data_IF_369978334589
#
_entry.id   IF_369978334589
#
_cell.length_a   1.000
_cell.length_b   1.000
_cell.length_c   1.000
_cell.angle_alpha   90.00
_cell.angle_beta   90.00
_cell.angle_gamma   90.00
#
_symmetry.space_group_name_H-M   'P 1'
#
loop_
_entity.id
_entity.type
_entity.pdbx_description
1 polymer ?
#
# COMPACT_ATOMS: atom_id res chain seq x y z
N UNK A 1 -2.07 -42.86 -37.78
CA UNK A 1 -2.21 -41.77 -36.94
C UNK A 1 -1.28 -42.12 -35.66
N UNK A 2 -0.02 -41.38 -35.93
CA UNK A 2 1.31 -41.45 -34.73
C UNK A 2 1.00 -40.23 -33.55
N UNK A 3 1.14 -40.44 -32.70
CA UNK A 3 0.93 -39.88 -31.61
C UNK A 3 2.63 -38.87 -31.45
N UNK A 4 2.78 -37.65 -31.71
CA UNK A 4 4.19 -36.83 -31.19
C UNK A 4 4.51 -37.24 -29.93
N UNK A 5 5.64 -37.35 -29.20
CA UNK A 5 5.76 -37.04 -28.00
C UNK A 5 6.29 -35.91 -27.92
N UNK A 6 6.44 -34.85 -27.00
CA UNK A 6 6.44 -33.44 -26.78
C UNK A 6 7.59 -33.94 -25.48
N UNK A 7 8.98 -33.64 -25.48
CA UNK A 7 9.41 -33.84 -24.07
C UNK A 7 9.72 -32.60 -23.30
N UNK A 8 9.42 -33.19 -21.97
CA UNK A 8 9.43 -31.94 -20.84
C UNK A 8 10.73 -32.42 -19.98
N UNK A 9 11.88 -31.47 -20.17
CA UNK A 9 12.87 -31.32 -19.38
C UNK A 9 13.12 -30.02 -18.39
N UNK A 10 13.29 -30.10 -17.23
CA UNK A 10 14.17 -31.26 -16.14
C UNK A 10 13.70 -30.59 -15.01
N UNK A 11 13.20 -30.98 -13.70
CA UNK A 11 13.20 -30.90 -12.33
C UNK A 11 13.43 -32.30 -11.49
N UNK A 12 14.60 -32.10 -11.43
CA UNK A 12 14.66 -33.30 -10.16
C UNK A 12 14.04 -32.96 -8.97
N UNK A 13 13.15 -34.63 -8.57
CA UNK A 13 12.24 -35.31 -8.25
C UNK A 13 13.11 -35.64 -7.00
N UNK A 14 12.99 -35.31 -5.97
CA UNK A 14 13.93 -36.08 -4.89
C UNK A 14 12.60 -37.26 -3.74
N UNK A 15 12.61 -38.53 -4.30
CA UNK A 15 11.49 -39.39 -3.12
C UNK A 15 12.16 -40.15 -1.97
N UNK A 16 11.93 -39.19 -1.08
CA UNK A 16 11.63 -40.14 0.12
C UNK A 16 10.89 -41.01 0.31
N UNK A 17 11.06 -41.98 0.34
CA UNK A 17 9.84 -43.33 0.56
C UNK A 17 9.69 -43.80 1.99
N UNK A 18 8.28 -43.43 2.87
CA UNK A 18 7.74 -43.57 3.70
C UNK A 18 6.80 -44.73 3.78
N UNK A 19 7.07 -46.12 4.67
CA UNK A 19 6.17 -47.23 4.67
C UNK A 19 5.02 -47.20 5.18
N UNK A 20 4.09 -46.54 4.24
CA UNK A 20 2.74 -46.71 4.09
C UNK A 20 2.08 -46.14 3.02
N UNK A 21 2.10 -46.74 2.13
CA UNK A 21 1.71 -46.43 0.56
C UNK A 21 0.57 -45.66 0.10
N UNK A 22 1.31 -44.24 0.53
CA UNK A 22 0.58 -42.34 -0.01
C UNK A 22 2.04 -42.12 -0.53
N UNK A 23 2.14 -41.88 -1.87
CA UNK A 23 2.75 -40.39 -2.58
C UNK A 23 2.02 -39.32 -2.22
N UNK A 24 2.61 -38.43 -1.31
CA UNK A 24 2.35 -37.50 -1.25
C UNK A 24 3.31 -36.74 -2.04
N UNK A 25 2.58 -36.49 -3.24
CA UNK A 25 3.20 -35.37 -4.09
C UNK A 25 2.80 -33.78 -3.38
N UNK A 26 4.00 -33.15 -2.84
CA UNK A 26 4.02 -32.42 -2.22
C UNK A 26 4.37 -31.06 -3.54
N UNK A 27 3.36 -31.12 -3.91
CA UNK A 27 3.55 -29.39 -4.91
C UNK A 27 4.73 -28.45 -4.09
N UNK A 28 5.32 -28.39 -4.65
CA UNK A 28 6.50 -27.55 -4.69
C UNK A 28 5.82 -26.39 -4.43
N UNK A 29 5.76 -25.40 -3.52
CA UNK A 29 4.93 -24.21 -3.08
C UNK A 29 5.81 -23.13 -3.93
N UNK A 30 4.75 -22.48 -4.66
CA UNK A 30 5.32 -21.50 -5.66
C UNK A 30 5.56 -20.07 -4.54
N UNK A 31 5.54 -20.18 -3.12
CA UNK A 31 5.78 -19.24 -2.74
C UNK A 31 6.91 -19.50 -1.48
N UNK A 32 7.71 -20.39 -1.83
CA UNK A 32 8.87 -20.53 -1.43
C UNK A 32 9.92 -20.05 -1.92
N UNK A 33 11.27 -18.93 -1.40
CA UNK A 33 12.25 -17.96 -1.22
C UNK A 33 13.44 -18.50 -2.51
N UNK A 34 13.82 -17.50 -3.28
CA UNK A 34 14.82 -17.03 -3.87
C UNK A 34 15.30 -15.90 -3.59
N UNK A 35 16.94 -15.35 -3.32
CA UNK A 35 17.67 -14.17 -2.20
C UNK A 35 16.59 -12.87 -2.33
N UNK A 36 16.06 -12.51 -1.60
CA UNK A 36 15.76 -11.09 -1.75
C UNK A 36 17.18 -10.21 -1.37
N UNK A 37 17.02 -9.41 -2.17
CA UNK A 37 18.26 -8.23 -2.04
C UNK A 37 17.59 -7.37 -0.89
N UNK A 38 17.75 -7.44 0.13
CA UNK A 38 17.76 -5.91 0.86
C UNK A 38 18.63 -4.65 0.62
N UNK A 39 17.59 -3.69 0.74
CA UNK A 39 18.44 -2.32 0.03
C UNK A 39 19.33 -2.37 1.57
N UNK A 40 19.45 -2.32 2.38
CA UNK A 40 20.19 -2.51 3.43
C UNK A 40 21.58 -3.41 3.01
N UNK A 41 21.78 -4.09 2.33
CA UNK A 41 23.06 -5.04 2.10
C UNK A 41 23.20 -4.53 0.77
N UNK A 42 23.00 -3.77 -0.11
CA UNK A 42 23.13 -3.20 -0.91
C UNK A 42 22.68 -1.97 -1.58
N UNK A 43 22.98 -1.15 -0.82
CA UNK A 43 22.83 0.52 -0.70
C UNK A 43 23.54 1.15 -1.89
N UNK A 44 22.72 1.80 -2.96
CA UNK A 44 23.05 2.58 -4.04
C UNK A 44 24.10 4.34 -2.94
N UNK A 45 24.95 4.42 -3.63
CA UNK A 45 25.77 5.42 -3.19
C UNK A 45 24.87 6.65 -2.82
N UNK A 46 23.95 7.24 -3.06
CA UNK A 46 23.27 7.86 -2.65
C UNK A 46 22.42 7.97 -1.27
N UNK A 47 21.70 6.31 -1.28
CA UNK A 47 21.31 6.06 0.25
C UNK A 47 22.49 6.04 1.31
N UNK A 48 23.73 5.97 0.88
CA UNK A 48 25.18 5.35 1.52
C UNK A 48 25.21 7.21 2.04
N UNK A 49 25.19 7.78 1.59
CA UNK A 49 25.33 9.37 1.59
C UNK A 49 24.43 10.23 2.31
N UNK A 50 22.81 9.69 2.66
CA UNK A 50 22.23 10.20 3.91
C UNK A 50 22.36 10.43 4.73
N UNK A 51 22.27 11.65 5.41
CA UNK A 51 22.34 11.45 7.13
C UNK A 51 21.26 10.74 7.93
N UNK A 52 22.18 10.05 8.47
CA UNK A 52 21.66 9.23 9.94
C UNK A 52 20.63 10.81 10.54
N UNK A 53 19.00 10.70 10.76
CA UNK A 53 18.46 11.23 11.40
C UNK A 53 17.89 10.81 13.23
N UNK A 54 18.56 9.56 13.04
CA UNK A 54 18.20 8.72 14.41
C UNK A 54 18.02 6.99 14.01
N UNK A 55 17.19 6.47 14.93
CA UNK A 55 16.89 5.23 14.43
C UNK A 55 15.48 4.80 14.52
N UNK A 56 15.09 3.14 14.28
CA UNK A 56 13.99 2.75 14.70
C UNK A 56 14.44 1.59 15.06
N UNK A 57 13.41 0.52 16.32
CA UNK A 57 13.15 -0.54 16.82
C UNK A 57 12.42 -1.21 16.46
N UNK A 58 12.25 -2.41 15.67
CA UNK A 58 11.26 -2.92 14.95
C UNK A 58 11.08 -4.23 16.08
N UNK A 59 9.42 -4.22 16.72
CA UNK A 59 8.69 -5.49 17.02
C UNK A 59 8.04 -6.26 15.66
N UNK A 60 7.80 -7.60 15.68
CA UNK A 60 6.48 -8.01 15.17
C UNK A 60 5.57 -8.56 16.02
N UNK A 61 4.56 -8.77 15.41
CA UNK A 61 3.25 -8.83 15.82
C UNK A 61 2.46 -9.60 15.28
N UNK A 62 1.77 -11.03 15.32
CA UNK A 62 0.95 -11.74 14.54
C UNK A 62 -0.61 -10.44 14.49
N UNK A 63 -1.35 -10.39 13.34
CA UNK A 63 -2.69 -10.14 13.01
C UNK A 63 -3.11 -11.42 13.05
N UNK A 64 -4.42 -11.48 14.29
CA UNK A 64 -4.68 -13.09 14.87
C UNK A 64 -6.19 -13.17 13.98
N UNK A 65 -6.58 -12.28 13.24
CA UNK A 65 -7.68 -12.74 12.45
C UNK A 65 -7.03 -12.97 10.64
N UNK A 66 -5.88 -13.26 10.50
CA UNK A 66 -5.03 -13.93 9.31
C UNK A 66 -4.58 -14.93 9.90
N UNK A 67 -5.05 -15.92 8.85
CA UNK A 67 -4.38 -17.52 8.93
C UNK A 67 -2.87 -17.26 8.84
N UNK A 68 -2.14 -18.56 9.28
CA UNK A 68 -1.27 -19.26 9.18
C UNK A 68 -0.67 -20.51 8.13
N UNK A 69 -1.55 -20.25 7.10
CA UNK A 69 -1.56 -21.11 6.16
C UNK A 69 -0.20 -20.54 5.42
N UNK A 70 -0.15 -21.17 4.34
CA UNK A 70 0.82 -21.03 3.14
C UNK A 70 0.56 -19.71 2.07
N UNK A 71 -1.20 -19.13 2.69
CA UNK A 71 -1.25 -18.12 1.67
C UNK A 71 -2.07 -17.11 2.83
N UNK A 72 -1.53 -17.01 3.71
CA UNK A 72 -1.41 -15.93 4.91
C UNK A 72 -0.76 -14.39 4.53
N UNK A 73 -1.71 -13.84 4.64
CA UNK A 73 -1.19 -12.50 4.71
C UNK A 73 -2.28 -11.38 4.45
N UNK A 74 -1.91 -10.07 4.15
CA UNK A 74 -3.28 -8.99 4.28
C UNK A 74 -2.19 -7.84 3.23
N UNK A 75 -2.70 -7.40 2.06
CA UNK A 75 -2.42 -5.77 1.56
C UNK A 75 -2.95 -4.88 0.61
N UNK A 76 -2.94 -3.92 0.38
CA UNK A 76 -3.70 -3.17 0.00
C UNK A 76 -5.00 -3.20 0.61
N UNK A 77 -4.80 -2.89 1.86
CA UNK A 77 -5.40 -2.19 3.27
C UNK A 77 -5.48 -0.51 3.31
N UNK A 78 -6.60 -0.36 3.20
CA UNK A 78 -6.57 1.71 3.70
C UNK A 78 -6.30 1.35 5.25
N UNK A 79 -5.08 1.80 5.91
CA UNK A 79 -4.87 2.28 7.29
C UNK A 79 -5.23 3.51 7.14
N UNK A 80 -5.51 3.91 8.66
CA UNK A 80 -5.61 5.35 9.61
C UNK A 80 -5.83 5.55 10.89
N UNK A 81 -5.11 6.44 11.80
CA UNK A 81 -5.02 6.59 12.85
C UNK A 81 -6.01 7.96 13.14
N UNK A 82 -6.84 7.66 14.34
CA UNK A 82 -7.57 8.40 14.89
C UNK A 82 -7.71 8.16 16.50
N UNK A 83 -7.41 9.09 17.77
CA UNK A 83 -7.51 8.97 18.65
C UNK A 83 -6.97 8.19 19.76
N UNK A 84 -5.70 7.77 19.09
CA UNK A 84 -4.78 6.85 19.71
C UNK A 84 -5.17 5.77 19.09
N UNK A 85 -6.31 4.78 18.02
CA UNK A 85 -6.97 4.15 17.71
C UNK A 85 -5.71 3.79 15.96
N UNK A 86 -5.40 2.29 16.02
CA UNK A 86 -5.85 2.14 14.33
C UNK A 86 -6.81 1.42 13.34
N UNK A 87 -7.16 1.90 12.24
CA UNK A 87 -8.22 1.12 11.41
C UNK A 87 -7.60 0.54 10.23
N UNK A 88 -7.68 -0.65 10.41
CA UNK A 88 -7.61 -1.11 8.75
C UNK A 88 -8.75 -2.08 8.17
N UNK A 89 -8.76 -1.76 7.10
CA UNK A 89 -10.23 -1.54 6.26
C UNK A 89 -9.97 -2.16 5.06
N UNK A 90 -10.37 -3.09 4.67
CA UNK A 90 -10.04 -3.54 3.37
C UNK A 90 -8.91 -4.55 3.32
N UNK A 91 -8.72 -4.73 1.97
CA UNK A 91 -7.33 -5.14 1.73
C UNK A 91 -7.34 -6.89 0.60
N UNK A 92 -6.50 -7.15 0.34
CA UNK A 92 -6.50 -8.55 -0.34
C UNK A 92 -5.75 -9.67 0.52
N UNK A 93 -6.48 -10.48 0.74
CA UNK A 93 -6.14 -11.72 1.98
C UNK A 93 -6.14 -13.15 0.83
N UNK A 94 -5.10 -13.73 0.55
CA UNK A 94 -4.86 -14.79 -0.46
C UNK A 94 -5.52 -16.26 -0.19
N UNK A 95 -5.63 -16.34 1.03
CA UNK A 95 -6.55 -17.27 1.94
C UNK A 95 -8.07 -17.11 1.72
N UNK A 96 -8.39 -15.80 1.93
CA UNK A 96 -9.53 -15.88 2.14
C UNK A 96 -9.99 -14.63 3.40
N UNK A 97 -11.48 -14.39 3.00
CA UNK A 97 -12.03 -13.17 4.18
C UNK A 97 -13.26 -13.73 5.09
N UNK A 98 -12.81 -15.47 5.02
CA UNK A 98 -14.20 -16.47 6.01
C UNK A 98 -15.43 -16.38 5.09
N UNK A 99 -16.06 -15.08 4.46
CA UNK A 99 -17.14 -14.85 3.81
C UNK A 99 -17.34 -16.49 2.50
N UNK A 100 -18.61 -16.41 2.58
CA UNK A 100 -19.09 -17.68 1.47
C UNK A 100 -19.77 -17.05 0.40
N UNK A 101 -19.54 -15.59 0.23
CA UNK A 101 -20.02 -14.69 -1.20
C UNK A 101 -18.68 -15.45 -2.21
N UNK A 102 -19.02 -15.89 -2.94
CA UNK A 102 -18.73 -16.52 -4.27
C UNK A 102 -18.00 -15.50 -5.15
N UNK A 103 -18.28 -14.32 -5.22
CA UNK A 103 -17.91 -13.03 -6.37
C UNK A 103 -16.75 -12.82 -5.80
N UNK A 104 -16.08 -12.92 -4.74
CA UNK A 104 -14.47 -12.20 -4.55
C UNK A 104 -13.79 -13.79 -3.34
N UNK A 105 -13.03 -14.64 -3.08
CA UNK A 105 -12.70 -15.09 -2.48
C UNK A 105 -11.57 -14.38 -1.98
N UNK A 106 -10.76 -13.12 -1.88
CA UNK A 106 -9.69 -12.93 -1.37
C UNK A 106 -9.47 -10.98 -1.22
N UNK A 107 -10.60 -10.39 -1.68
CA UNK A 107 -10.82 -9.09 -1.28
C UNK A 107 -12.10 -8.96 -0.56
N UNK A 108 -11.47 -8.37 0.46
CA UNK A 108 -12.16 -8.09 2.06
C UNK A 108 -13.33 -7.19 1.94
N UNK A 109 -14.25 -7.20 2.93
CA UNK A 109 -14.89 -6.24 3.67
C UNK A 109 -14.56 -5.99 4.69
N UNK A 110 -13.46 -6.36 5.32
CA UNK A 110 -13.29 -6.18 6.98
C UNK A 110 -12.86 -4.98 7.57
N UNK A 111 -13.41 -4.58 8.07
CA UNK A 111 -12.94 -3.64 9.12
C UNK A 111 -12.27 -4.02 10.50
N UNK A 112 -11.14 -3.35 11.09
CA UNK A 112 -10.44 -4.20 12.11
C UNK A 112 -10.16 -2.41 12.74
N UNK A 113 -10.27 -2.34 14.15
CA UNK A 113 -9.88 -1.47 15.03
C UNK A 113 -8.79 -2.35 15.85
N UNK A 114 -7.75 -1.67 16.03
CA UNK A 114 -6.45 -1.92 17.29
C UNK A 114 -6.19 -1.02 17.74
N UNK A 115 -6.19 -1.17 19.40
CA UNK A 115 -6.19 -0.79 20.08
C UNK A 115 -4.62 -0.92 20.89
N UNK A 116 -3.56 -0.30 20.49
CA UNK A 116 -2.00 -0.16 20.35
C UNK A 116 -1.96 -0.08 21.91
N UNK A 117 -2.21 0.63 23.37
CA UNK A 117 -1.96 0.15 24.65
C UNK A 117 -2.58 -0.79 25.25
N UNK A 118 -4.12 -1.69 24.76
CA UNK A 118 -4.33 -2.99 25.17
C UNK A 118 -3.90 -4.15 24.57
N UNK A 119 -2.92 -3.95 23.14
CA UNK A 119 -2.79 -4.84 21.92
C UNK A 119 -3.33 -5.66 21.58
N UNK A 120 -4.84 -5.22 21.06
CA UNK A 120 -5.94 -5.76 21.38
C UNK A 120 -6.31 -5.72 19.89
N UNK A 121 -6.68 -6.34 18.83
CA UNK A 121 -7.71 -6.20 17.77
C UNK A 121 -9.26 -6.50 17.71
N UNK A 122 -10.22 -5.43 17.53
CA UNK A 122 -11.42 -5.71 17.26
C UNK A 122 -12.28 -5.47 16.50
N UNK A 123 -13.09 -6.58 15.72
CA UNK A 123 -13.87 -6.27 14.41
C UNK A 123 -15.13 -5.33 14.19
N UNK A 124 -14.73 -4.35 13.67
CA UNK A 124 -16.11 -3.39 13.73
C UNK A 124 -16.93 -4.03 12.37
N UNK A 125 -18.02 -2.64 11.99
CA UNK A 125 -19.50 -3.58 11.14
C UNK A 125 -18.57 -3.88 9.39
N UNK A 126 -18.91 -4.52 8.75
CA UNK A 126 -18.29 -4.61 7.61
C UNK A 126 -18.45 -3.40 6.50
N UNK A 127 -17.61 -3.45 5.78
CA UNK A 127 -17.74 -2.18 4.84
C UNK A 127 -18.74 -2.81 3.80
N UNK A 128 -19.64 -1.74 3.20
CA UNK A 128 -20.66 -1.85 2.31
C UNK A 128 -20.35 -2.74 1.26
N UNK A 129 -18.99 -2.87 0.56
CA UNK A 129 -18.45 -3.53 -0.31
C UNK A 129 -16.78 -4.10 -0.27
N UNK A 130 -16.19 -5.24 -0.88
CA UNK A 130 -15.18 -5.33 -0.86
C UNK A 130 -14.30 -4.31 -1.54
N UNK A 131 -13.05 -4.14 -1.07
CA UNK A 131 -11.75 -3.04 -1.52
C UNK A 131 -10.91 -3.77 -1.03
N UNK A 132 -9.86 -3.96 -2.25
CA UNK A 132 -8.45 -3.74 -2.08
C UNK A 132 -7.45 -2.99 -2.60
N UNK A 133 -6.18 -2.55 -2.27
CA UNK A 133 -5.37 -1.56 -3.17
C UNK A 133 -6.45 -0.04 -2.77
N UNK A 134 -6.91 0.06 -1.96
CA UNK A 134 -7.89 0.62 -1.21
C UNK A 134 -7.24 2.20 -0.27
N UNK A 135 -7.33 3.34 0.06
CA UNK A 135 -6.73 3.89 1.14
C UNK A 135 -7.71 4.32 2.07
N UNK A 136 -7.08 4.92 3.50
CA UNK A 136 -8.33 5.50 4.52
C UNK A 136 -7.68 6.66 4.82
N UNK A 137 -8.34 7.61 5.13
CA UNK A 137 -8.21 9.02 5.52
C UNK A 137 -9.37 9.06 6.98
N UNK A 138 -8.94 9.86 8.05
CA UNK A 138 -9.23 9.54 9.78
C UNK A 138 -9.56 11.30 9.36
N UNK A 139 -10.76 11.65 10.41
CA UNK A 139 -11.39 12.37 10.17
C UNK A 139 -11.27 12.25 12.46
N UNK A 140 -11.46 13.19 13.51
CA UNK A 140 -11.56 13.07 14.97
C UNK A 140 -13.62 12.22 14.77
N UNK A 141 -14.26 12.43 14.00
CA UNK A 141 -15.31 11.93 13.77
C UNK A 141 -15.91 10.53 13.08
N UNK A 142 -14.78 10.62 11.65
CA UNK A 142 -15.54 9.28 10.95
C UNK A 142 -13.82 9.14 10.11
N UNK A 143 -14.08 7.65 9.79
CA UNK A 143 -13.35 7.21 8.57
C UNK A 143 -13.77 7.20 7.26
N UNK A 144 -12.76 7.49 6.48
CA UNK A 144 -13.28 7.20 5.12
C UNK A 144 -12.46 6.59 3.98
N UNK A 145 -12.80 5.43 3.60
CA UNK A 145 -12.42 4.73 2.81
C UNK A 145 -12.64 5.06 1.15
N UNK A 146 -11.88 4.90 0.28
CA UNK A 146 -11.58 5.35 -1.04
C UNK A 146 -11.34 4.31 -2.06
N UNK A 147 -11.90 4.53 -3.41
CA UNK A 147 -11.53 4.15 -4.41
C UNK A 147 -11.17 2.42 -4.51
N UNK A 148 -10.08 1.48 -4.73
CA UNK A 148 -9.56 0.42 -4.70
C UNK A 148 -10.25 -0.32 -5.48
N UNK A 149 -10.02 -1.58 -5.60
CA UNK A 149 -10.55 -2.67 -6.54
C UNK A 149 -11.11 -3.80 -5.48
N UNK A 150 -11.95 -4.62 -6.62
CA UNK A 150 -12.08 -6.14 -6.43
C UNK A 150 -12.02 -6.82 -7.10
N UNK A 151 -11.58 -8.17 -6.88
CA UNK A 151 -11.02 -9.33 -7.78
C UNK A 151 -12.25 -10.01 -7.88
N UNK A 152 -13.44 -10.20 -9.28
CA UNK A 152 -14.16 -10.93 -9.51
C UNK A 152 -13.86 -12.18 -9.73
N UNK A 153 -14.43 -13.23 -8.96
CA UNK A 153 -14.49 -14.41 -10.12
C UNK A 153 -15.14 -15.10 -11.11
N UNK A 154 -14.35 -15.67 -12.01
CA UNK A 154 -14.79 -15.86 -13.12
C UNK A 154 -14.13 -14.83 -14.15
N UNK A 155 -13.85 -13.41 -13.90
CA UNK A 155 -13.90 -12.36 -14.62
C UNK A 155 -12.42 -12.60 -15.43
N UNK A 156 -12.70 -12.78 -16.92
CA UNK A 156 -11.24 -12.56 -17.66
C UNK A 156 -10.29 -11.32 -18.05
N UNK A 157 -11.65 -10.21 -17.39
CA UNK A 157 -11.19 -8.60 -17.22
C UNK A 157 -10.65 -8.42 -15.72
N UNK A 158 -10.29 -9.58 -14.50
CA UNK A 158 -9.35 -9.25 -13.58
C UNK A 158 -9.99 -8.44 -12.45
N UNK A 159 -10.23 -7.75 -12.79
CA UNK A 159 -10.18 -6.37 -11.73
C UNK A 159 -11.20 -5.02 -12.09
N UNK A 160 -12.41 -5.18 -10.65
CA UNK A 160 -13.48 -4.35 -10.52
C UNK A 160 -13.13 -2.85 -10.15
N UNK A 161 -12.26 -2.27 -10.80
CA UNK A 161 -11.87 -1.01 -9.94
C UNK A 161 -13.11 0.20 -9.75
N UNK A 162 -12.86 0.52 -8.47
CA UNK A 162 -14.15 1.24 -7.69
C UNK A 162 -13.77 3.31 -7.66
N UNK A 163 -14.73 4.12 -8.15
CA UNK A 163 -14.22 5.15 -7.74
C UNK A 163 -14.88 5.53 -5.97
N UNK A 164 -15.89 4.91 -5.55
CA UNK A 164 -16.95 4.74 -4.30
C UNK A 164 -15.79 5.24 -3.04
N UNK A 165 -17.02 6.39 -2.06
CA UNK A 165 -16.20 6.47 -1.17
C UNK A 165 -17.15 6.09 0.13
N UNK A 166 -16.89 5.32 0.84
CA UNK A 166 -17.36 5.11 2.02
C UNK A 166 -17.26 5.74 3.44
N UNK A 167 -17.90 6.27 4.31
CA UNK A 167 -17.90 6.74 5.67
C UNK A 167 -17.89 6.07 6.62
N UNK A 168 -17.41 5.76 7.49
CA UNK A 168 -17.82 5.38 8.85
C UNK A 168 -17.70 6.39 10.11
N UNK A 169 -19.24 6.48 10.19
CA UNK A 169 -19.56 7.76 11.63
C UNK A 169 -18.74 6.91 12.79
N UNK A 170 -17.76 7.62 13.40
CA UNK A 170 -17.53 6.93 14.97
C UNK A 170 -18.12 7.28 15.80
N UNK A 171 -18.73 8.61 16.12
CA UNK A 171 -19.64 9.60 16.84
C UNK A 171 -20.61 8.32 16.99
N UNK A 172 -21.26 7.22 16.30
CA UNK A 172 -22.56 6.99 15.90
C UNK A 172 -22.90 5.31 16.41
N UNK A 173 -23.63 5.65 17.39
CA UNK A 173 -24.10 4.33 18.19
C UNK A 173 -24.91 3.27 18.01
N UNK A 174 -25.34 2.59 17.02
CA UNK A 174 -24.27 1.61 16.85
C UNK A 174 -23.58 2.43 15.76
N UNK A 175 -21.99 1.58 15.33
CA UNK A 175 -21.32 2.00 13.95
C UNK A 175 -22.35 1.42 12.65
N UNK A 176 -21.70 2.55 12.07
CA UNK A 176 -23.15 2.36 10.57
C UNK A 176 -22.16 2.99 9.34
N UNK A 177 -22.02 2.43 8.39
CA UNK A 177 -21.49 2.98 7.27
C UNK A 177 -22.63 3.30 6.28
N UNK A 178 -22.06 4.58 5.83
CA UNK A 178 -22.59 4.96 4.58
C UNK A 178 -21.57 5.54 3.07
N UNK A 179 -22.41 5.19 1.96
CA UNK A 179 -21.97 5.44 0.99
C UNK A 179 -22.11 7.19 0.67
N UNK A 180 -20.85 7.54 0.31
CA UNK A 180 -20.70 8.65 -0.13
C UNK A 180 -20.88 8.83 -1.67
N UNK A 181 -20.99 10.32 -2.75
CA UNK A 181 -20.51 10.32 -3.95
C UNK A 181 -19.12 10.20 -4.28
N UNK A 182 -19.34 9.01 -5.42
CA UNK A 182 -17.85 8.40 -5.73
C UNK A 182 -16.71 9.58 -6.86
N UNK A 183 -15.21 9.16 -6.55
CA UNK A 183 -14.59 10.01 -6.87
C UNK A 183 -15.13 10.33 -8.68
N UNK A 184 -14.32 11.09 -8.85
CA UNK A 184 -14.42 11.28 -10.50
C UNK A 184 -14.08 10.44 -11.66
N UNK A 185 -13.14 9.66 -11.00
CA UNK A 185 -12.74 8.10 -11.89
C UNK A 185 -12.18 7.42 -11.13
N UNK A 186 -12.73 6.06 -11.17
CA UNK A 186 -12.15 4.88 -10.57
C UNK A 186 -10.97 4.92 -10.64
N UNK A 187 -10.12 4.58 -9.36
CA UNK A 187 -9.14 4.30 -9.03
C UNK A 187 -8.29 3.67 -7.99
N UNK A 188 -7.28 2.74 -8.15
CA UNK A 188 -6.19 1.90 -7.36
C UNK A 188 -5.04 2.90 -7.07
N UNK A 189 -4.13 2.62 -5.83
CA UNK A 189 -2.48 3.29 -5.88
C UNK A 189 -2.44 4.38 -5.86
N UNK A 190 -3.75 5.23 -5.41
CA UNK A 190 -3.69 6.67 -4.99
C UNK A 190 -2.61 7.38 -4.37
N UNK A 191 -2.10 8.24 -3.97
CA UNK A 191 -2.24 9.18 -2.61
C UNK A 191 -3.15 9.89 -2.15
N UNK A 192 -3.29 9.62 -0.66
CA UNK A 192 -4.37 10.22 0.13
C UNK A 192 -3.81 10.89 1.20
N UNK A 193 -5.00 12.15 1.27
CA UNK A 193 -4.58 12.67 2.83
C UNK A 193 -5.57 13.48 3.18
N UNK A 194 -5.84 13.77 4.54
CA UNK A 194 -6.75 15.25 5.18
C UNK A 194 -6.02 16.39 5.29
N UNK A 195 -6.00 17.63 4.74
CA UNK A 195 -5.42 18.90 4.82
C UNK A 195 -7.07 19.67 5.31
N UNK A 196 -6.45 20.21 6.54
CA UNK A 196 -7.48 21.10 7.63
C UNK A 196 -9.15 19.97 7.29
N UNK A 197 -9.69 20.91 6.61
CA UNK A 197 -11.28 20.32 6.31
C UNK A 197 -10.96 19.63 4.89
N UNK A 198 -10.04 19.53 4.26
CA UNK A 198 -10.51 18.96 2.90
C UNK A 198 -9.54 17.16 2.85
N UNK A 199 -10.44 16.40 2.53
CA UNK A 199 -9.76 14.98 1.87
C UNK A 199 -9.25 15.15 0.48
N UNK A 200 -8.14 14.94 0.14
CA UNK A 200 -7.19 14.96 -0.76
C UNK A 200 -7.00 13.63 -1.56
N UNK A 201 -7.33 13.31 -2.68
CA UNK A 201 -6.72 11.95 -3.58
C UNK A 201 -6.11 12.38 -5.09
N UNK A 202 -4.60 11.82 -4.71
CA UNK A 202 -4.47 12.51 -6.04
C UNK A 202 -3.32 10.86 -6.53
N UNK A 203 -3.53 11.35 -7.87
CA UNK A 203 -2.92 9.86 -8.98
C UNK A 203 -3.99 8.58 -8.99
N UNK A 204 -3.04 7.47 -8.89
CA UNK A 204 -3.78 6.16 -8.94
C UNK A 204 -3.38 5.77 -10.46
N UNK A 205 -4.27 4.65 -10.56
CA UNK A 205 -4.37 4.20 -11.92
C UNK A 205 -5.74 3.12 -12.02
N UNK A 206 -6.40 2.88 -13.27
CA UNK A 206 -7.21 2.25 -13.73
C UNK A 206 -7.37 1.28 -14.19
N UNK A 207 -7.01 -0.03 -13.81
CA UNK A 207 -6.66 -1.04 -14.79
C UNK A 207 -7.74 -1.42 -16.05
N UNK A 208 -7.42 -1.55 -17.35
CA UNK A 208 -8.20 -1.41 -18.45
C UNK A 208 -7.97 -3.06 -18.83
N UNK A 209 -9.23 -4.14 -18.94
CA UNK A 209 -9.29 -5.22 -19.41
C UNK A 209 -8.43 -5.30 -20.64
N UNK A 210 -8.90 -4.19 -21.56
CA UNK A 210 -8.44 -4.75 -22.92
C UNK A 210 -7.17 -3.98 -23.04
N UNK A 211 -6.45 -3.55 -22.54
CA UNK A 211 -5.60 -2.38 -22.65
C UNK A 211 -4.50 -3.05 -22.01
N UNK A 212 -4.90 -3.71 -20.31
CA UNK A 212 -3.56 -3.67 -19.18
C UNK A 212 -3.71 -2.16 -18.47
N UNK A 213 -2.39 -1.97 -18.12
CA UNK A 213 -1.56 -0.92 -17.71
C UNK A 213 -1.30 -0.54 -18.87
N UNK A 214 -1.31 1.15 -18.95
CA UNK A 214 -1.33 1.75 -20.03
C UNK A 214 -1.19 3.26 -20.08
N UNK A 215 -0.80 4.77 -20.46
CA UNK A 215 -0.48 5.39 -20.65
C UNK A 215 -2.06 6.56 -20.04
N UNK A 216 -3.40 5.93 -20.92
CA UNK A 216 -4.73 6.37 -20.63
C UNK A 216 -4.93 5.78 -19.06
N UNK A 217 -4.18 4.94 -18.29
CA UNK A 217 -5.13 3.89 -17.50
C UNK A 217 -4.50 4.56 -16.20
N UNK A 218 -2.89 5.55 -16.12
CA UNK A 218 -2.14 6.58 -15.27
C UNK A 218 -2.86 7.50 -15.10
N UNK A 219 -3.14 7.70 -14.03
CA UNK A 219 -3.79 9.18 -13.46
C UNK A 219 -3.15 10.39 -13.01
N UNK A 220 -2.93 11.37 -13.52
CA UNK A 220 -2.70 12.61 -12.51
C UNK A 220 -3.61 13.73 -12.08
N UNK A 221 -5.02 13.29 -11.87
CA UNK A 221 -6.31 13.62 -11.49
C UNK A 221 -6.31 14.20 -9.90
N UNK A 222 -6.39 14.83 -9.47
CA UNK A 222 -6.78 15.50 -8.11
C UNK A 222 -7.87 15.46 -7.71
N UNK A 223 -8.47 14.68 -6.97
CA UNK A 223 -10.09 15.15 -6.26
C UNK A 223 -10.15 15.63 -4.94
N UNK A 224 -10.76 16.22 -4.45
CA UNK A 224 -10.82 17.06 -3.20
C UNK A 224 -12.64 16.80 -2.48
N UNK A 225 -12.47 16.26 -1.81
CA UNK A 225 -13.81 16.48 -1.03
C UNK A 225 -13.58 17.61 0.70
N UNK A 226 -14.28 18.63 0.10
CA UNK A 226 -14.50 19.70 1.86
C UNK A 226 -15.69 19.00 2.64
N UNK A 227 -15.40 18.58 3.46
CA UNK A 227 -16.12 18.44 5.05
C UNK A 227 -17.02 19.41 5.14
N UNK A 228 -16.45 20.85 4.99
CA UNK A 228 -17.36 22.13 5.64
C UNK A 228 -18.42 21.74 4.59
N UNK A 229 -18.36 21.62 3.33
CA UNK A 229 -19.43 21.37 2.42
C UNK A 229 -19.60 19.98 1.62
N UNK A 230 -19.82 19.33 2.30
CA UNK A 230 -20.23 17.79 1.63
C UNK A 230 -20.97 17.69 0.71
N UNK A 231 -21.85 18.61 0.56
CA UNK A 231 -23.01 18.49 -0.26
C UNK A 231 -22.56 18.97 -1.95
N UNK A 232 -21.51 19.50 -2.13
CA UNK A 232 -20.77 19.12 -3.39
C UNK A 232 -19.99 17.81 -3.79
N UNK A 233 -20.53 16.97 -3.08
CA UNK A 233 -19.17 15.98 -3.37
C UNK A 233 -17.60 15.72 -3.30
N UNK A 234 -17.48 15.01 -4.38
CA UNK A 234 -15.85 15.21 -4.51
C UNK A 234 -15.55 15.81 -5.97
N UNK A 235 -14.64 17.18 -5.65
CA UNK A 235 -14.40 18.25 -6.91
C UNK A 235 -13.11 17.94 -7.26
N UNK A 236 -13.26 18.02 -8.57
CA UNK A 236 -11.83 17.58 -9.69
C UNK A 236 -11.24 18.97 -9.03
N UNK A 237 -9.71 19.01 -8.92
CA UNK A 237 -8.98 20.25 -8.64
C UNK A 237 -7.41 20.22 -9.61
N UNK A 238 -6.25 20.94 -9.55
CA UNK A 238 -4.70 21.18 -10.34
C UNK A 238 -4.46 19.81 -10.69
N UNK A 239 -4.39 19.12 -11.46
CA UNK A 239 -3.76 17.73 -11.87
C UNK A 239 -2.37 18.08 -11.40
N UNK A 240 -1.66 16.53 -11.03
CA UNK A 240 -0.34 16.37 -10.64
C UNK A 240 0.48 16.55 -12.29
N UNK A 241 1.54 17.87 -11.80
CA UNK A 241 1.85 18.65 -12.94
C UNK A 241 3.04 17.25 -13.98
N UNK A 242 2.84 17.21 -15.24
CA UNK A 242 3.98 16.11 -15.75
C UNK A 242 3.18 15.04 -16.21
N UNK A 243 3.71 13.64 -15.43
CA UNK A 243 2.83 12.80 -15.88
C UNK A 243 2.00 11.94 -14.55
N UNK A 244 0.74 11.20 -15.20
CA UNK A 244 0.29 10.27 -13.91
C UNK A 244 1.15 9.46 -13.48
N UNK A 245 0.51 9.22 -12.03
CA UNK A 245 1.64 8.37 -11.60
C UNK A 245 0.73 7.26 -10.39
N UNK A 246 1.15 6.26 -9.81
CA UNK A 246 0.52 5.25 -9.14
C UNK A 246 1.30 4.55 -7.93
N UNK A 247 1.11 3.80 -7.25
CA UNK A 247 1.73 3.00 -6.09
C UNK A 247 3.02 3.99 -5.58
N UNK A 248 2.36 5.10 -5.46
CA UNK A 248 2.79 6.63 -4.55
C UNK A 248 2.68 6.34 -3.10
N UNK A 249 4.28 6.66 -2.09
CA UNK A 249 3.55 6.90 -0.92
C UNK A 249 3.21 8.40 -0.73
N UNK A 250 2.26 8.69 0.42
CA UNK A 250 1.58 10.06 0.68
C UNK A 250 1.39 9.93 2.29
N UNK A 251 1.80 11.32 2.28
CA UNK A 251 1.39 12.12 3.92
C UNK A 251 1.17 13.49 3.64
N UNK A 252 0.49 13.80 4.93
CA UNK A 252 -0.18 15.41 5.43
C UNK A 252 0.84 15.49 6.15
N UNK A 253 1.07 16.56 5.92
CA UNK A 253 2.27 17.47 7.14
C UNK A 253 2.20 19.02 6.41
N UNK A 254 2.16 20.19 7.38
CA UNK A 254 1.89 21.49 7.46
C UNK A 254 1.11 22.31 6.39
N UNK A 255 0.03 21.82 6.06
CA UNK A 255 -1.18 22.10 5.16
C UNK A 255 -1.28 21.75 3.87
N UNK A 256 -0.39 20.84 3.49
CA UNK A 256 -0.64 20.50 2.53
C UNK A 256 -0.06 18.26 2.47
N UNK A 257 -0.84 18.00 1.33
CA UNK A 257 -0.31 16.28 0.77
C UNK A 257 0.63 16.00 0.23
N UNK A 258 1.55 15.79 0.67
CA UNK A 258 2.97 15.27 0.03
C UNK A 258 2.67 14.02 -0.56
N UNK A 259 3.39 13.90 -1.36
CA UNK A 259 3.41 12.71 -2.88
C UNK A 259 5.26 12.10 -3.22
N UNK A 260 5.02 11.47 -2.68
CA UNK A 260 6.50 10.59 -3.08
C UNK A 260 6.37 9.43 -3.77
N UNK A 261 7.84 9.65 -5.04
CA UNK A 261 8.14 8.56 -6.49
C UNK A 261 6.67 7.80 -6.84
N UNK A 262 6.43 6.83 -7.12
CA UNK A 262 6.13 6.37 -7.69
C UNK A 262 5.99 5.69 -9.38
N UNK A 263 5.43 4.92 -10.25
CA UNK A 263 5.78 4.39 -11.69
C UNK A 263 4.25 5.26 -12.34
N UNK A 264 5.10 5.29 -13.52
CA UNK A 264 3.89 5.55 -14.78
C UNK A 264 4.04 4.19 -15.95
N UNK A 265 2.95 4.71 -16.75
CA UNK A 265 3.23 4.02 -18.11
C UNK A 265 3.37 4.74 -19.80
N UNK A 266 3.65 4.10 -20.54
CA UNK A 266 4.06 4.61 -21.47
C UNK A 266 2.88 4.19 -22.11
N UNK A 267 2.24 4.64 -23.78
CA UNK A 267 1.47 4.15 -24.74
C UNK A 267 2.04 3.14 -25.16
N UNK A 268 3.41 2.39 -25.32
CA UNK A 268 3.64 1.01 -25.28
C UNK A 268 3.44 -0.07 -24.23
N UNK A 269 3.37 0.35 -22.84
CA UNK A 269 2.91 -0.58 -21.87
C UNK A 269 4.63 -0.55 -21.29
N UNK A 270 5.10 0.13 -21.14
CA UNK A 270 6.25 0.33 -20.74
C UNK A 270 5.75 0.60 -19.17
N UNK A 271 6.33 0.16 -18.20
CA UNK A 271 6.55 1.08 -16.81
C UNK A 271 7.77 1.59 -16.36
N UNK A 272 7.78 3.17 -16.16
CA UNK A 272 8.73 4.27 -15.66
C UNK A 272 9.13 4.41 -14.31
N UNK A 273 9.65 4.13 -13.60
CA UNK A 273 10.02 5.29 -11.93
C UNK A 273 9.91 6.39 -12.46
N UNK A 274 8.95 7.34 -11.58
CA UNK A 274 9.05 8.82 -11.14
C UNK A 274 9.57 9.33 -10.16
N UNK A 275 10.70 10.23 -9.95
CA UNK A 275 11.67 9.96 -9.42
C UNK A 275 11.04 11.56 -8.59
N UNK A 276 10.30 12.53 -9.17
CA UNK A 276 9.51 13.86 -9.15
C UNK A 276 8.77 13.53 -8.04
N UNK A 277 8.82 14.18 -6.96
CA UNK A 277 7.97 14.64 -5.70
C UNK A 277 7.32 15.60 -5.72
N UNK A 278 6.26 15.79 -5.13
CA UNK A 278 5.43 17.01 -4.82
C UNK A 278 4.59 17.34 -3.49
N UNK A 279 4.55 18.27 -3.63
CA UNK A 279 3.30 18.76 -2.58
C UNK A 279 2.17 19.14 -2.90
N UNK A 280 0.82 18.93 -2.47
CA UNK A 280 0.24 19.67 -3.28
C UNK A 280 -0.89 20.78 -2.10
N UNK A 281 -1.08 21.90 -1.84
CA UNK A 281 -1.73 22.95 -1.31
C UNK A 281 -2.67 23.48 -1.74
N UNK A 282 -3.64 22.79 -1.04
CA UNK A 282 -5.34 22.74 -1.11
C UNK A 282 -5.49 24.20 -1.17
N UNK A 283 -5.17 24.86 -0.28
CA UNK A 283 -5.56 26.75 -0.05
C UNK A 283 -5.13 27.16 -1.35
N UNK A 284 -4.24 26.94 -2.35
CA UNK A 284 -3.82 28.01 -3.34
C UNK A 284 -4.19 27.00 -4.75
N UNK A 285 -5.19 25.83 -4.33
CA UNK A 285 -5.18 24.69 -5.22
C UNK A 285 -3.72 24.70 -6.47
N UNK A 286 -2.51 24.07 -5.54
CA UNK A 286 -1.50 23.85 -6.69
C UNK A 286 -0.81 23.02 -6.05
N UNK A 287 0.40 22.34 -7.32
CA UNK A 287 1.10 21.43 -6.84
C UNK A 287 2.93 22.17 -6.57
N UNK A 288 3.51 21.87 -5.69
CA UNK A 288 5.14 22.21 -5.85
C UNK A 288 5.75 21.18 -5.80
N UNK A 289 7.20 21.24 -6.52
CA UNK A 289 8.31 20.34 -6.14
C UNK A 289 8.72 20.42 -5.27
N UNK A 290 8.99 19.24 -4.98
CA UNK A 290 10.03 19.39 -3.58
C UNK A 290 11.42 18.54 -3.62
N UNK A 291 11.94 18.08 -3.23
CA UNK A 291 13.50 17.10 -3.64
C UNK A 291 12.92 16.03 -3.28
N UNK A 292 13.72 15.23 -4.41
CA UNK A 292 13.85 13.99 -5.40
C UNK A 292 14.27 12.82 -4.21
N UNK A 293 13.72 11.52 -4.13
CA UNK A 293 13.84 10.30 -3.21
C UNK A 293 15.43 10.00 -3.29
N UNK A 294 16.10 9.46 -2.46
CA UNK A 294 17.38 8.80 -2.47
C UNK A 294 17.48 7.75 -3.60
N UNK A 295 16.04 7.28 -4.06
CA UNK A 295 15.95 5.60 -4.67
C UNK A 295 14.91 5.69 -5.51
N UNK A 296 14.93 5.79 -7.09
CA UNK A 296 13.69 5.06 -7.77
C UNK A 296 12.98 4.23 -6.60
N UNK A 297 11.50 4.37 -6.64
CA UNK A 297 10.85 3.37 -5.45
C UNK A 297 9.31 3.12 -5.62
N UNK A 298 8.78 2.40 -5.56
CA UNK A 298 7.27 2.80 -5.84
C UNK A 298 6.69 1.42 -4.83
N UNK A 299 5.01 1.31 -4.31
CA UNK A 299 4.78 0.84 -3.84
C UNK A 299 5.10 0.72 -2.31
N UNK A 300 5.77 2.02 -1.84
CA UNK A 300 6.41 2.45 -0.45
C UNK A 300 4.76 2.71 -0.13
N UNK A 301 4.66 3.23 1.56
CA UNK A 301 3.99 4.17 2.38
C UNK A 301 4.06 4.99 3.01
N UNK A 302 4.01 5.68 3.68
CA UNK A 302 4.69 7.52 4.57
C UNK A 302 3.16 7.60 5.40
N UNK A 303 4.07 8.33 6.59
CA UNK A 303 3.12 8.42 8.03
C UNK A 303 4.04 9.72 8.22
N UNK A 304 3.18 10.91 8.34
CA UNK A 304 3.54 12.23 9.18
C UNK A 304 4.48 11.64 10.78
N UNK A 305 5.45 12.40 11.00
CA UNK A 305 5.87 12.48 12.17
C UNK A 305 6.23 13.88 13.18
N UNK A 306 5.94 14.16 14.05
CA UNK A 306 5.69 15.24 15.04
C UNK A 306 5.50 16.68 14.23
N UNK A 307 4.55 16.78 13.38
CA UNK A 307 4.28 17.95 12.43
C UNK A 307 5.08 18.35 11.71
N UNK A 308 6.35 17.87 10.95
CA UNK A 308 7.39 18.29 10.14
C UNK A 308 8.46 16.95 9.73
N UNK A 309 8.46 15.32 10.27
CA UNK A 309 9.06 14.68 9.40
C UNK A 309 8.09 13.82 8.81
N UNK A 310 8.54 13.46 7.48
CA UNK A 310 7.55 12.16 6.96
C UNK A 310 8.88 11.24 6.88
N UNK A 311 8.34 9.83 7.41
CA UNK A 311 9.00 8.33 7.37
C UNK A 311 8.23 7.66 6.47
N UNK A 312 8.70 7.65 5.42
CA UNK A 312 8.32 6.63 4.01
C UNK A 312 9.06 5.16 4.63
N UNK A 313 8.56 3.96 4.62
CA UNK A 313 9.04 2.48 4.49
C UNK A 313 8.52 1.89 3.41
N UNK A 314 9.15 0.74 3.05
CA UNK A 314 9.07 -0.37 1.95
C UNK A 314 9.18 0.17 0.98
N UNK A 315 8.57 -0.47 -0.25
CA UNK A 315 8.80 -0.40 -1.76
C UNK A 315 9.83 -1.05 -2.07
N UNK A 316 9.17 -1.51 -3.86
CA UNK A 316 10.25 -1.83 -4.50
C UNK A 316 11.32 -1.14 -5.29
N UNK A 317 12.71 -0.83 -5.00
CA UNK A 317 13.42 0.11 -5.25
C UNK A 317 14.29 -0.30 -6.62
N UNK A 318 14.57 0.27 -7.38
CA UNK A 318 15.23 -0.21 -8.52
C UNK A 318 16.69 0.52 -8.80
N UNK A 319 17.48 -0.28 -9.14
CA UNK A 319 19.02 0.23 -9.37
C UNK A 319 18.93 0.55 -11.11
N UNK A 320 17.82 0.07 -11.73
CA UNK A 320 17.61 0.51 -13.04
C UNK A 320 16.94 1.50 -13.31
N UNK A 321 16.78 1.37 -14.65
CA UNK A 321 15.60 2.52 -15.38
C UNK A 321 14.04 1.90 -15.35
N UNK A 322 14.26 0.53 -15.46
CA UNK A 322 13.11 -0.41 -15.90
C UNK A 322 12.53 -0.40 -14.59
N UNK A 323 11.05 -0.34 -13.83
CA UNK A 323 10.48 -1.34 -12.73
C UNK A 323 10.41 -2.46 -13.31
N UNK A 324 10.39 -3.36 -11.89
CA UNK A 324 10.04 -4.92 -11.69
C UNK A 324 10.96 -5.61 -12.58
N UNK A 325 12.49 -5.56 -12.34
CA UNK A 325 13.43 -6.38 -13.22
C UNK A 325 13.81 -6.81 -11.88
N UNK A 326 14.86 -7.99 -12.44
CA UNK A 326 15.90 -9.09 -12.01
C UNK A 326 16.65 -8.34 -10.84
N UNK A 327 16.78 -7.29 -10.80
CA UNK A 327 17.79 -6.41 -10.18
C UNK A 327 17.00 -5.37 -9.15
N UNK A 328 15.99 -5.75 -9.07
CA UNK A 328 15.15 -4.72 -8.06
C UNK A 328 15.44 -5.03 -6.61
N UNK A 329 15.65 -4.08 -5.49
CA UNK A 329 16.01 -4.20 -3.97
C UNK A 329 14.75 -4.16 -3.65
N UNK A 330 14.73 -4.87 -2.37
CA UNK A 330 13.56 -4.51 -1.52
C UNK A 330 14.31 -3.83 -0.10
N UNK A 331 13.17 -2.65 -0.37
CA UNK A 331 13.50 -1.62 0.78
C UNK A 331 13.05 -1.74 2.09
N UNK A 332 14.08 -2.56 3.01
CA UNK A 332 13.96 -2.86 4.26
C UNK A 332 14.42 -1.38 5.25
N UNK A 333 14.29 -0.18 4.68
CA UNK A 333 14.90 0.93 5.50
C UNK A 333 13.86 1.86 5.42
N UNK A 334 13.54 2.83 6.97
CA UNK A 334 13.32 3.87 6.63
C UNK A 334 13.81 5.01 6.52
N UNK A 335 12.90 5.93 5.35
CA UNK A 335 13.70 6.86 4.89
C UNK A 335 13.18 8.32 5.77
N UNK A 336 13.41 9.02 6.18
CA UNK A 336 13.08 10.59 6.88
C UNK A 336 12.89 11.56 5.80
N UNK A 337 11.94 12.32 5.39
CA UNK A 337 11.88 13.57 4.76
C UNK A 337 11.58 14.58 5.36
N UNK A 338 12.13 15.59 5.97
CA UNK A 338 12.45 16.52 6.60
C UNK A 338 11.82 18.09 5.86
N UNK A 339 10.24 17.67 6.13
CA UNK A 339 9.57 19.29 5.52
C UNK A 339 10.46 20.60 5.19
N UNK A 340 10.82 21.23 6.90
CA UNK A 340 11.36 22.35 6.91
C UNK A 340 12.66 22.66 6.19
N UNK A 341 13.20 21.33 5.75
CA UNK A 341 14.54 21.50 5.53
C UNK A 341 14.26 21.40 3.80
N UNK A 342 13.45 20.55 3.08
CA UNK A 342 13.19 19.85 2.33
C UNK A 342 14.38 19.16 1.72
N UNK A 343 14.66 18.08 2.85
CA UNK A 343 15.47 16.94 2.81
C UNK A 343 15.68 15.78 3.13
N UNK A 344 16.25 15.02 2.65
CA UNK A 344 16.02 13.70 2.77
C UNK A 344 17.32 12.92 4.00
N UNK A 345 16.73 11.81 4.90
CA UNK A 345 17.74 11.52 5.71
C UNK A 345 17.13 10.05 5.71
N UNK A 346 17.80 9.13 6.36
CA UNK A 346 17.46 8.11 7.04
C UNK A 346 17.35 7.78 8.76
N UNK A 347 16.67 6.64 9.20
CA UNK A 347 16.76 5.74 10.42
C UNK A 347 17.74 4.91 10.00
N UNK A 348 18.89 4.15 11.44
CA UNK A 348 19.30 3.36 11.19
C UNK A 348 18.22 2.30 11.82
N UNK A 349 18.50 0.74 11.87
CA UNK A 349 17.28 -0.23 12.28
C UNK A 349 16.76 -0.20 10.84
N UNK A 350 16.82 -1.61 10.62
CA UNK A 350 16.07 -2.25 9.67
C UNK A 350 14.88 -2.93 9.70
N UNK A 351 14.07 -2.90 8.95
CA UNK A 351 12.55 -3.27 8.88
C UNK A 351 12.78 -5.07 8.64
N UNK A 352 12.08 -5.93 9.66
CA UNK A 352 12.77 -7.52 9.68
C UNK A 352 12.15 -8.00 8.72
N UNK A 353 12.65 -8.91 8.14
CA UNK A 353 11.99 -9.97 6.99
C UNK A 353 10.67 -10.31 6.88
N UNK A 354 10.19 -9.98 5.85
CA UNK A 354 8.87 -10.90 6.07
C UNK A 354 7.96 -9.69 7.06
N UNK A 355 7.85 -8.17 6.52
CA UNK A 355 7.30 -7.26 7.45
C UNK A 355 6.61 -6.79 6.17
N UNK A 356 7.41 -6.06 5.39
CA UNK A 356 6.73 -5.13 4.12
C UNK A 356 8.08 -5.13 3.17
N UNK A 357 6.98 -5.08 1.59
CA UNK A 357 7.70 -4.80 0.42
C UNK A 357 7.05 -4.09 -0.63
N UNK A 358 5.71 -4.18 -0.80
CA UNK A 358 4.50 -3.15 -1.40
C UNK A 358 3.36 -3.39 -0.71
N UNK A 359 2.16 -2.01 -1.02
CA UNK A 359 1.35 -2.03 -0.79
C UNK A 359 0.73 -2.20 0.81
N UNK A 360 1.81 -2.05 1.63
CA UNK A 360 1.55 -2.02 3.40
C UNK A 360 0.64 -1.31 3.71
N UNK A 361 -0.10 -1.03 5.27
CA UNK A 361 -0.79 0.01 5.55
C UNK A 361 0.27 0.72 6.17
N UNK A 362 0.58 2.02 6.75
CA UNK A 362 1.61 2.24 7.75
C UNK A 362 0.48 3.68 8.72
N UNK A 363 0.40 3.70 9.29
CA UNK A 363 0.48 5.00 10.77
C UNK A 363 1.56 5.12 11.55
N UNK A 364 1.71 6.51 12.31
CA UNK A 364 2.15 7.03 13.17
C UNK A 364 1.88 7.20 14.61
N UNK A 365 1.82 6.63 15.49
CA UNK A 365 0.99 7.34 16.65
C UNK A 365 2.31 8.01 17.99
N UNK A 366 1.98 9.02 18.31
CA UNK A 366 3.47 9.29 19.13
C UNK A 366 4.67 9.24 18.39
N UNK A 367 5.63 8.38 19.34
CA UNK A 367 7.06 7.77 18.72
C UNK A 367 6.78 6.77 18.29
N UNK A 368 5.92 5.53 17.91
CA UNK A 368 5.76 4.40 17.74
C UNK A 368 5.00 4.26 15.98
N UNK A 369 5.82 3.92 14.74
CA UNK A 369 5.31 3.60 13.39
C UNK A 369 4.54 2.16 13.54
N UNK A 370 3.88 2.04 12.88
CA UNK A 370 2.77 0.80 12.80
C UNK A 370 2.59 0.39 11.07
N UNK A 371 3.24 -1.02 10.94
CA UNK A 371 3.14 -1.32 9.57
C UNK A 371 2.69 -2.45 9.01
N UNK A 372 1.82 -2.62 8.82
CA UNK A 372 0.31 -4.04 8.38
C UNK A 372 0.57 -4.66 6.88
N UNK A 373 1.62 -6.21 6.85
CA UNK A 373 1.50 -6.54 5.64
C UNK A 373 2.13 -5.97 4.92
N UNK A 374 1.23 -5.74 3.69
CA UNK A 374 1.59 -6.25 2.20
C UNK A 374 1.86 -7.26 1.37
N UNK A 375 2.60 -6.70 0.26
CA UNK A 375 3.10 -7.74 -0.86
C UNK A 375 4.66 -8.23 -0.55
N UNK A 376 4.86 -9.32 -0.72
CA UNK A 376 6.28 -9.60 -0.98
C UNK A 376 6.56 -9.83 -2.31
N UNK A 377 7.77 -10.26 -2.25
CA UNK A 377 8.36 -11.14 -4.29
C UNK A 377 7.61 -12.24 -4.56
N UNK A 378 7.45 -12.39 -5.72
CA UNK A 378 6.42 -13.82 -6.11
C UNK A 378 5.01 -13.65 -5.54
N UNK A 379 4.79 -12.37 -4.69
CA UNK A 379 3.38 -12.69 -4.83
C UNK A 379 2.97 -12.81 -3.01
N UNK A 380 4.59 -13.31 -2.25
CA UNK A 380 3.73 -13.58 -1.03
C UNK A 380 3.37 -12.48 -0.04
N UNK A 381 2.66 -12.73 1.11
CA UNK A 381 2.22 -11.77 1.79
C UNK A 381 2.27 -12.32 3.30
N UNK A 382 1.92 -10.79 3.98
CA UNK A 382 2.56 -10.69 5.46
C UNK A 382 1.60 -10.89 6.24
N UNK A 383 1.10 -11.45 7.03
CA UNK A 383 0.15 -11.70 8.52
C UNK A 383 1.02 -10.93 9.52
N UNK A 384 1.45 -10.13 10.05
CA UNK A 384 2.70 -8.92 10.65
C UNK A 384 2.15 -8.11 10.61
N UNK A 385 2.31 -7.46 12.02
CA UNK A 385 1.77 -6.23 12.40
C UNK A 385 3.25 -5.71 12.86
N UNK A 386 4.04 -5.21 11.90
CA UNK A 386 5.57 -4.61 12.36
C UNK A 386 5.73 -3.10 13.49
N UNK A 387 6.00 -3.38 14.47
CA UNK A 387 5.64 -1.96 15.66
C UNK A 387 7.19 -1.49 15.64
N UNK A 388 7.61 -0.07 15.44
CA UNK A 388 8.95 0.46 15.23
C UNK A 388 8.73 1.60 16.11
N UNK A 389 9.60 1.41 16.98
CA UNK A 389 9.83 2.90 17.89
C UNK A 389 11.06 3.77 17.68
N UNK A 390 10.23 4.60 17.04
CA UNK A 390 11.23 6.45 16.38
C UNK A 390 11.89 6.60 17.56
N UNK A 391 13.02 7.19 17.31
CA UNK A 391 14.30 7.86 18.17
C UNK A 391 14.90 9.17 17.33
N UNK A 392 14.52 10.55 17.23
CA UNK A 392 15.22 11.07 16.00
C UNK A 392 16.44 11.75 17.18
N UNK A 393 17.60 12.65 16.54
CA UNK A 393 18.38 12.55 17.29
C UNK A 393 18.32 14.34 17.52
#
# INVERSE_FOLDING_TARGET
MRPRTRMISGGMAIAILTLSGTILLAQQEKWADPPFIELSQNMTPAVKALPSLGSVEWTLKRIPFIDDSPRAGISGAGMCAVDGQIYLLGGFIPAGDDSDNRASRRTSKWAHQYNPARQTWTRLPDMPARREYTRAIATHTALYVVGGSMQRRGNPAGELVSGDCFKLDLSNKPLAWKTLGPLSEPRTHMGVGRVGNQLVVAGGVRWNPAQGYHASTIKGTTDVFDLAAPQLGWQSRSSIPGVGRGWVASATCQGALYLFSGLTFDDKKNSTWVDACLKYVPAIDRWLSIAKPPVWVSGWEAATYRDRYIVVVGGCVGPTTKPYSNANLWNDLAFVYDTATDRWGKLTGTIPPAAVYNDSGVVILGDTIYVVGGEGPRGSHFNHLAIGRLRLD
#
